data_IF_388133622722
#
_entry.id   IF_388133622722
#
_cell.length_a   1.000
_cell.length_b   1.000
_cell.length_c   1.000
_cell.angle_alpha   90.00
_cell.angle_beta   90.00
_cell.angle_gamma   90.00
#
_symmetry.space_group_name_H-M   'P 1'
#
loop_
_entity.id
_entity.type
_entity.pdbx_description
1 polymer ?
#
# COMPACT_ATOMS: atom_id res chain seq x y z
N UNK A 1 -16.16 3.53 6.17
CA UNK A 1 -14.84 2.19 6.37
C UNK A 1 -15.47 1.30 6.22
N UNK A 2 -16.83 0.40 6.63
CA UNK A 2 -17.13 -0.86 6.05
C UNK A 2 -16.93 -1.38 4.84
N UNK A 3 -17.36 -0.23 4.50
CA UNK A 3 -17.74 -0.32 2.70
C UNK A 3 -16.22 -0.57 2.00
N UNK A 4 -15.38 0.60 2.21
CA UNK A 4 -14.51 0.39 1.78
C UNK A 4 -13.50 -0.97 2.27
N UNK A 5 -13.67 -1.25 3.43
CA UNK A 5 -13.13 -2.61 3.76
C UNK A 5 -13.65 -3.94 3.08
N UNK A 6 -14.98 -4.09 2.60
CA UNK A 6 -15.81 -5.01 1.73
C UNK A 6 -15.00 -4.85 0.80
N UNK A 7 -14.59 -4.06 0.00
CA UNK A 7 -13.94 -3.57 -1.73
C UNK A 7 -12.78 -3.75 -1.53
N UNK A 8 -12.17 -3.99 -0.78
CA UNK A 8 -10.42 -3.90 -0.79
C UNK A 8 -10.48 -5.23 -0.68
N UNK A 9 -11.34 -6.05 0.44
CA UNK A 9 -11.37 -7.51 0.80
C UNK A 9 -11.52 -7.90 -0.50
N UNK A 10 -12.64 -8.06 -1.28
CA UNK A 10 -12.97 -8.80 -2.42
C UNK A 10 -11.85 -7.59 -3.46
N UNK A 11 -11.39 -7.16 -3.49
CA UNK A 11 -10.24 -6.64 -4.54
C UNK A 11 -8.69 -7.46 -4.35
N UNK A 12 -8.65 -8.47 -2.97
CA UNK A 12 -7.30 -8.86 -2.61
C UNK A 12 -7.79 -10.27 -3.14
N UNK A 13 -9.09 -11.06 -2.95
CA UNK A 13 -9.67 -11.98 -3.27
C UNK A 13 -9.81 -12.42 -4.92
N UNK A 14 -9.94 -11.13 -5.18
CA UNK A 14 -10.27 -11.08 -7.06
C UNK A 14 -8.81 -11.25 -7.42
N UNK A 15 -7.89 -10.64 -7.07
CA UNK A 15 -6.69 -10.47 -7.40
C UNK A 15 -5.83 -12.46 -6.93
N UNK A 16 -6.41 -12.74 -6.47
CA UNK A 16 -6.01 -14.46 -6.61
C UNK A 16 -5.71 -15.50 -8.03
N UNK A 17 -7.35 -14.77 -8.97
CA UNK A 17 -7.66 -14.82 -9.88
C UNK A 17 -6.87 -14.43 -11.00
N UNK A 18 -5.87 -13.51 -10.58
CA UNK A 18 -5.31 -12.96 -11.86
C UNK A 18 -4.73 -13.86 -12.94
N UNK A 19 -5.12 -12.98 -14.31
CA UNK A 19 -4.06 -13.78 -15.24
C UNK A 19 -2.68 -13.99 -15.59
N UNK A 20 -1.90 -14.88 -15.86
CA UNK A 20 -0.89 -14.23 -15.81
C UNK A 20 -0.33 -13.37 -17.13
N UNK A 21 -0.73 -12.06 -16.77
CA UNK A 21 -0.59 -10.90 -17.58
C UNK A 21 1.05 -9.90 -16.74
N UNK A 22 2.11 -9.24 -17.26
CA UNK A 22 2.68 -8.58 -17.35
C UNK A 22 2.24 -7.20 -16.16
N UNK A 23 2.90 -7.42 -15.02
CA UNK A 23 2.21 -6.15 -14.09
C UNK A 23 2.29 -5.25 -14.41
N UNK A 24 2.50 -4.15 -15.36
CA UNK A 24 2.54 -3.19 -15.56
C UNK A 24 1.32 -3.10 -16.53
N UNK A 25 0.98 -3.84 -17.31
CA UNK A 25 -0.87 -4.11 -18.29
C UNK A 25 -1.76 -3.91 -16.96
N UNK A 26 -1.32 -4.82 -15.85
CA UNK A 26 -2.37 -4.76 -14.63
C UNK A 26 -2.23 -3.19 -13.55
N UNK A 27 -0.85 -2.66 -13.26
CA UNK A 27 -1.51 -1.40 -13.15
C UNK A 27 -1.91 -0.28 -14.16
N UNK A 28 -1.41 -0.64 -15.38
CA UNK A 28 -2.23 0.63 -16.55
C UNK A 28 -3.72 0.15 -15.92
N UNK A 29 -4.46 -1.09 -16.45
CA UNK A 29 -6.07 -1.29 -16.33
C UNK A 29 -6.21 -0.85 -15.20
N UNK A 30 -5.61 -0.81 -13.67
CA UNK A 30 -6.21 -0.29 -12.34
C UNK A 30 -6.59 0.88 -12.34
N UNK A 31 -5.30 1.33 -12.80
CA UNK A 31 -5.10 3.04 -13.00
C UNK A 31 -5.80 3.50 -13.59
N UNK A 32 -6.63 3.08 -15.07
CA UNK A 32 -7.21 3.83 -15.35
C UNK A 32 -8.87 3.64 -15.06
N UNK A 33 -8.68 2.92 -14.61
CA UNK A 33 -10.30 2.47 -14.18
C UNK A 33 -10.71 3.10 -12.96
N UNK A 34 -9.23 3.58 -11.85
CA UNK A 34 -9.31 4.27 -10.70
C UNK A 34 -9.79 5.91 -11.23
N UNK A 35 -9.09 6.17 -12.66
CA UNK A 35 -9.60 7.37 -13.28
C UNK A 35 -11.14 7.59 -13.68
N UNK A 36 -11.33 6.40 -14.35
CA UNK A 36 -12.61 6.59 -14.86
C UNK A 36 -13.99 6.57 -13.79
N UNK A 37 -13.34 5.99 -12.29
CA UNK A 37 -14.34 6.16 -11.34
C UNK A 37 -14.20 7.19 -10.77
N UNK A 38 -12.93 7.89 -10.61
CA UNK A 38 -12.54 9.36 -9.93
C UNK A 38 -13.74 10.34 -10.68
N UNK A 39 -13.75 10.53 -11.58
CA UNK A 39 -14.30 11.52 -12.83
C UNK A 39 -15.32 11.95 -12.10
N UNK A 40 -16.62 11.13 -12.38
CA UNK A 40 -18.48 10.87 -11.87
C UNK A 40 -18.27 11.69 -10.40
N UNK A 41 -17.10 11.08 -9.89
CA UNK A 41 -17.09 11.97 -8.17
C UNK A 41 -16.37 13.09 -8.12
N UNK A 42 -15.91 13.80 -9.41
CA UNK A 42 -15.13 14.98 -9.57
C UNK A 42 -15.95 15.86 -10.02
N UNK A 43 -16.90 15.11 -10.65
CA UNK A 43 -18.13 16.45 -11.62
C UNK A 43 -19.32 16.55 -9.98
N UNK A 44 -19.45 15.37 -9.01
CA UNK A 44 -20.37 15.70 -8.41
C UNK A 44 -19.79 16.92 -6.97
N UNK A 45 -18.60 16.83 -6.81
CA UNK A 45 -18.21 17.79 -5.91
C UNK A 45 -17.93 19.33 -6.66
N UNK A 46 -17.88 19.58 -8.26
CA UNK A 46 -18.21 20.76 -8.69
C UNK A 46 -19.70 21.11 -8.62
N UNK A 47 -20.50 20.08 -9.03
CA UNK A 47 -22.07 20.49 -8.31
C UNK A 47 -22.23 21.41 -7.52
N UNK A 48 -21.66 20.38 -6.02
CA UNK A 48 -21.91 21.03 -4.84
C UNK A 48 -21.07 21.91 -4.12
N UNK A 49 -20.28 22.65 -5.28
CA UNK A 49 -19.49 23.57 -4.72
C UNK A 49 -18.78 23.60 -3.80
N UNK A 50 -18.07 22.36 -3.60
CA UNK A 50 -17.11 21.68 -2.46
C UNK A 50 -15.94 22.00 -2.73
N UNK A 51 -15.55 22.06 -4.28
CA UNK A 51 -14.11 21.92 -5.22
C UNK A 51 -13.58 22.80 -4.37
N UNK A 52 -12.04 22.33 -4.26
CA UNK A 52 -10.98 23.51 -3.39
C UNK A 52 -10.38 23.62 -5.42
N UNK A 53 -10.92 25.02 -5.35
CA UNK A 53 -9.51 25.41 -6.48
C UNK A 53 -8.13 24.77 -6.68
N UNK A 54 -7.31 24.49 -7.48
CA UNK A 54 -6.21 24.09 -7.72
C UNK A 54 -5.15 25.39 -7.12
N UNK A 55 -5.27 25.10 -6.49
CA UNK A 55 -4.07 25.89 -6.01
C UNK A 55 -2.31 25.63 -6.20
N UNK A 56 -1.25 26.31 -6.53
CA UNK A 56 0.11 25.95 -6.88
C UNK A 56 0.62 24.87 -6.15
N UNK A 57 0.35 24.88 -4.56
CA UNK A 57 0.98 23.77 -3.94
C UNK A 57 0.09 22.67 -3.85
N UNK A 58 -1.42 22.38 -3.92
CA UNK A 58 -2.18 21.09 -4.10
C UNK A 58 -1.45 20.70 -5.44
N UNK A 59 -0.84 21.48 -6.89
CA UNK A 59 -0.75 20.99 -7.75
C UNK A 59 0.68 20.32 -7.60
N UNK A 60 1.48 20.64 -6.78
CA UNK A 60 2.96 20.50 -6.49
C UNK A 60 3.09 18.80 -5.50
N UNK A 61 1.74 19.24 -4.59
CA UNK A 61 1.50 17.88 -3.72
C UNK A 61 1.54 16.62 -4.42
N UNK A 62 0.47 16.95 -5.68
CA UNK A 62 -0.25 15.74 -6.44
C UNK A 62 0.75 15.43 -7.08
N UNK A 63 1.48 16.51 -7.79
CA UNK A 63 2.61 15.58 -8.62
C UNK A 63 3.53 14.96 -8.00
N UNK A 64 3.89 15.33 -7.12
CA UNK A 64 5.09 14.56 -5.70
C UNK A 64 4.08 13.32 -5.50
N UNK A 65 3.38 13.10 -5.25
CA UNK A 65 2.78 12.26 -4.83
C UNK A 65 2.29 11.43 -5.69
N UNK A 66 2.20 11.22 -7.08
CA UNK A 66 2.04 10.82 -8.55
C UNK A 66 3.43 10.33 -8.66
N UNK A 67 4.77 10.97 -8.55
CA UNK A 67 5.45 10.44 -8.95
C UNK A 67 6.27 9.40 -7.81
N UNK A 68 6.45 9.84 -6.76
CA UNK A 68 7.46 9.41 -6.04
C UNK A 68 6.88 8.24 -5.10
N UNK A 69 5.75 8.49 -4.28
CA UNK A 69 5.03 7.43 -3.42
C UNK A 69 4.20 6.20 -4.35
N UNK A 70 3.47 6.95 -5.62
CA UNK A 70 3.01 6.05 -6.35
C UNK A 70 3.77 4.97 -7.85
N UNK A 71 4.41 6.04 -8.62
CA UNK A 71 5.03 5.41 -9.87
C UNK A 71 6.45 4.85 -9.11
N UNK A 72 7.30 5.57 -8.47
CA UNK A 72 8.75 5.27 -8.32
C UNK A 72 8.76 4.41 -7.49
N UNK A 73 7.96 4.21 -6.26
CA UNK A 73 7.79 3.12 -5.03
C UNK A 73 7.05 1.64 -5.54
N UNK A 74 6.16 1.93 -6.60
CA UNK A 74 5.64 0.88 -6.82
C UNK A 74 6.57 0.00 -8.53
N UNK A 75 7.55 0.86 -9.01
CA UNK A 75 8.30 0.17 -10.03
C UNK A 75 9.94 -0.53 -8.90
N UNK A 76 10.24 0.06 -7.94
CA UNK A 76 10.96 -0.75 -7.15
C UNK A 76 10.56 -1.14 -6.70
N UNK A 77 9.23 -1.52 -5.55
CA UNK A 77 8.82 -2.80 -4.96
C UNK A 77 8.78 -4.06 -6.22
N UNK A 78 8.09 -4.02 -7.28
CA UNK A 78 8.44 -5.16 -8.19
C UNK A 78 9.45 -5.19 -8.36
N UNK A 79 10.78 -4.49 -8.89
CA UNK A 79 11.45 -4.93 -9.12
C UNK A 79 12.53 -5.29 -7.57
N UNK A 80 11.79 -5.12 -6.65
CA UNK A 80 12.57 -5.85 -5.34
C UNK A 80 11.97 -7.18 -5.64
N UNK A 81 10.62 -7.33 -5.57
CA UNK A 81 10.11 -8.66 -5.64
C UNK A 81 10.68 -9.68 -7.15
N UNK A 82 11.06 -9.08 -7.63
CA UNK A 82 11.92 -9.73 -9.24
C UNK A 82 13.34 -10.18 -8.63
N UNK A 83 13.84 -9.51 -7.46
CA UNK A 83 15.72 -9.67 -7.28
C UNK A 83 15.16 -10.48 -5.60
N UNK A 84 14.29 -10.77 -4.57
CA UNK A 84 14.43 -11.32 -3.64
C UNK A 84 13.19 -12.34 -3.31
N UNK A 85 12.00 -12.22 -4.13
CA UNK A 85 10.88 -12.83 -4.56
C UNK A 85 9.78 -12.44 -3.48
N UNK A 86 8.38 -12.59 -4.28
CA UNK A 86 6.86 -12.31 -3.12
C UNK A 86 6.81 -12.35 -1.96
N UNK A 87 7.34 -13.11 -1.07
CA UNK A 87 7.52 -13.70 0.53
C UNK A 87 8.59 -12.74 1.00
N UNK A 88 9.54 -12.47 0.55
CA UNK A 88 10.54 -11.55 1.15
C UNK A 88 10.30 -9.97 0.70
N UNK A 89 9.38 -10.30 -0.36
CA UNK A 89 9.40 -8.42 -0.35
C UNK A 89 7.96 -8.26 0.50
N UNK A 90 7.53 -8.88 0.87
CA UNK A 90 6.04 -8.47 1.18
C UNK A 90 6.29 -8.31 3.00
N UNK A 91 7.47 -8.55 3.19
CA UNK A 91 7.45 -8.25 4.86
C UNK A 91 8.16 -6.41 4.76
N UNK A 92 8.21 -5.91 3.65
CA UNK A 92 9.12 -4.74 3.76
C UNK A 92 7.82 -3.91 3.65
N UNK A 93 6.45 -4.40 3.45
CA UNK A 93 5.20 -3.29 3.70
C UNK A 93 4.82 -3.37 4.78
N UNK A 94 5.53 -4.25 5.87
CA UNK A 94 5.06 -3.84 7.31
C UNK A 94 6.02 -2.52 7.69
N UNK A 95 7.22 -2.53 7.48
CA UNK A 95 7.95 -1.07 7.77
C UNK A 95 7.55 0.18 7.04
N UNK A 96 6.38 0.00 6.24
CA UNK A 96 6.00 1.34 5.92
C UNK A 96 4.99 2.04 7.29
N UNK A 97 4.51 1.35 7.89
CA UNK A 97 3.99 2.05 9.09
C UNK A 97 4.90 2.91 9.86
N UNK A 98 6.43 1.98 10.32
CA UNK A 98 7.29 2.67 10.90
C UNK A 98 7.81 3.76 9.84
N UNK A 99 8.11 4.04 9.16
CA UNK A 99 8.95 4.89 7.96
C UNK A 99 8.11 5.78 8.18
N UNK A 100 6.46 5.84 8.21
CA UNK A 100 5.60 7.00 8.02
C UNK A 100 5.60 7.53 8.98
N UNK A 101 5.35 6.99 10.24
CA UNK A 101 5.59 7.70 11.72
C UNK A 101 6.72 8.37 11.77
N UNK A 102 7.87 7.84 11.54
CA UNK A 102 9.28 8.14 12.08
C UNK A 102 8.98 9.72 10.61
N UNK A 103 8.64 9.68 9.41
CA UNK A 103 8.74 10.57 8.45
C UNK A 103 7.66 12.00 9.13
N UNK A 104 6.87 11.30 9.66
CA UNK A 104 5.36 12.25 9.79
C UNK A 104 6.16 13.15 11.30
N UNK A 105 6.59 12.54 12.15
CA UNK A 105 7.47 13.19 13.28
C UNK A 105 9.03 14.18 12.78
N UNK A 106 9.32 13.65 11.80
CA UNK A 106 10.47 14.51 11.76
C UNK A 106 10.15 15.33 10.45
N UNK A 107 9.58 15.49 9.28
CA UNK A 107 9.27 15.90 8.02
C UNK A 107 8.24 17.00 8.76
N UNK A 108 6.90 16.51 9.55
CA UNK A 108 5.47 17.50 9.48
C UNK A 108 5.65 17.98 10.77
N UNK A 109 6.90 17.70 11.78
CA UNK A 109 7.05 18.23 12.98
C UNK A 109 5.81 17.79 14.05
N UNK A 110 5.30 16.58 13.64
CA UNK A 110 3.98 16.11 14.95
C UNK A 110 5.03 15.85 15.94
N UNK A 111 3.98 16.13 17.49
CA UNK A 111 4.86 15.70 18.35
C UNK A 111 4.55 14.00 18.46
N UNK A 112 5.75 13.49 19.64
CA UNK A 112 5.82 12.22 19.24
C UNK A 112 4.74 11.61 20.52
N UNK A 113 3.37 11.48 20.41
CA UNK A 113 2.78 10.74 21.28
C UNK A 113 2.43 9.07 21.48
N UNK A 114 2.39 8.57 23.17
CA UNK A 114 3.10 7.61 23.73
C UNK A 114 1.88 6.61 22.46
N UNK A 115 1.08 7.20 21.69
CA UNK A 115 0.05 6.40 20.97
C UNK A 115 1.09 5.87 19.62
N UNK A 116 1.66 6.77 19.40
CA UNK A 116 2.95 6.38 18.28
C UNK A 116 3.53 4.69 18.45
N UNK A 117 4.29 5.70 19.87
CA UNK A 117 5.10 3.74 20.34
C UNK A 117 4.25 2.77 20.53
N UNK A 118 3.06 2.69 21.05
CA UNK A 118 2.23 1.88 21.06
C UNK A 118 1.80 1.42 19.75
N UNK A 119 1.91 1.80 18.66
CA UNK A 119 1.20 1.23 17.21
C UNK A 119 2.50 0.97 16.85
N UNK A 120 3.81 1.28 17.06
CA UNK A 120 5.24 0.95 17.01
C UNK A 120 5.01 -0.62 17.10
N UNK A 121 5.25 -0.90 18.39
CA UNK A 121 5.30 -1.92 19.30
C UNK A 121 4.09 -3.17 18.92
N UNK A 122 3.34 -2.38 18.61
CA UNK A 122 1.74 -3.72 18.41
C UNK A 122 2.44 -3.81 16.16
N UNK A 123 2.96 -3.39 15.67
CA UNK A 123 3.38 -3.74 14.56
C UNK A 123 4.30 -4.42 14.57
N UNK A 124 5.49 -4.12 14.82
CA UNK A 124 6.85 -5.12 15.08
C UNK A 124 6.00 -6.45 15.80
N UNK A 125 5.40 -6.46 16.65
CA UNK A 125 4.95 -7.85 17.09
C UNK A 125 4.19 -8.50 16.40
N UNK A 126 2.96 -8.11 16.07
CA UNK A 126 2.27 -8.21 14.56
C UNK A 126 3.05 -9.41 13.32
N UNK A 127 4.40 -8.49 13.01
CA UNK A 127 5.47 -8.88 11.93
C UNK A 127 6.21 -10.25 12.97
N UNK A 128 6.50 -10.06 13.75
CA UNK A 128 7.20 -11.01 14.78
C UNK A 128 6.56 -12.32 15.21
N UNK A 129 5.28 -12.17 14.76
CA UNK A 129 4.41 -13.52 15.34
C UNK A 129 4.12 -14.10 13.88
N UNK A 130 3.78 -13.33 12.75
CA UNK A 130 3.74 -13.74 11.23
C UNK A 130 4.61 -14.59 10.54
N UNK A 131 6.36 -13.62 10.98
CA UNK A 131 6.83 -14.57 10.32
C UNK A 131 7.40 -15.89 11.19
N UNK A 132 7.35 -15.86 12.58
CA UNK A 132 7.54 -17.08 13.12
C UNK A 132 6.65 -18.14 12.78
N UNK A 133 4.95 -17.87 12.63
CA UNK A 133 4.03 -18.83 11.72
C UNK A 133 4.34 -19.09 10.32
N UNK A 134 4.40 -18.27 9.16
CA UNK A 134 5.57 -18.60 7.97
C UNK A 134 6.72 -19.65 7.85
N UNK A 135 7.37 -19.26 8.98
CA UNK A 135 8.71 -20.71 9.28
C UNK A 135 7.75 -22.07 9.88
N UNK A 136 7.18 -21.88 10.45
CA UNK A 136 6.58 -23.05 11.37
C UNK A 136 5.84 -23.71 10.01
N UNK A 137 5.01 -23.23 8.86
CA UNK A 137 4.77 -23.92 7.83
C UNK A 137 5.84 -24.99 6.64
N UNK A 138 7.01 -23.74 6.91
CA UNK A 138 7.75 -24.18 5.82
C UNK A 138 8.57 -25.40 6.17
N UNK A 139 8.68 -25.61 7.52
CA UNK A 139 9.03 -26.55 8.18
C UNK A 139 8.17 -28.01 8.19
N UNK A 140 7.32 -27.73 7.86
CA UNK A 140 6.54 -29.05 7.49
C UNK A 140 6.24 -29.82 6.24
N UNK A 141 6.69 -28.73 5.76
CA UNK A 141 6.61 -29.02 3.69
C UNK A 141 7.91 -30.14 3.18
N UNK A 142 8.80 -29.79 3.93
CA UNK A 142 9.81 -30.62 4.17
C UNK A 142 10.41 -31.94 4.72
N UNK A 143 9.50 -32.29 5.61
CA UNK A 143 9.85 -33.36 6.31
C UNK A 143 8.63 -34.39 5.53
N UNK A 144 8.13 -34.36 4.75
CA UNK A 144 7.25 -35.77 4.18
C UNK A 144 7.82 -36.29 2.95
N UNK A 145 9.43 -35.77 2.60
CA UNK A 145 9.91 -36.41 1.42
C UNK A 145 11.47 -36.59 1.80
N UNK A 146 11.44 -37.22 2.98
CA UNK A 146 12.77 -38.15 3.53
C UNK A 146 12.04 -40.08 3.74
#
# INVERSE_FOLDING_TARGET
MLLAVLLYSGYTVALRFRPNINWQSLMTVMTFFAFVTAVPFTIWEWQNGTMTPPDPTGTMVVLYTAIFPSLAAQVLFIKGVEYIGANRAGLFINAVPIFGTLLAVALLGEDFQIYHGVALVLVLGGIWIAELSGRKHAGTSGAGAA
#
